data_IF_121116535495
#
_entry.id   IF_121116535495
#
_cell.length_a   1.000
_cell.length_b   1.000
_cell.length_c   1.000
_cell.angle_alpha   90.00
_cell.angle_beta   90.00
_cell.angle_gamma   90.00
#
_symmetry.space_group_name_H-M   'P 1'
#
loop_
_entity.id
_entity.type
_entity.pdbx_description
1 polymer ?
#
# COMPACT_ATOMS: atom_id res chain seq x y z
N UNK A 1 33.49 73.04 19.15
CA UNK A 1 33.77 71.57 19.07
C UNK A 1 32.90 70.76 20.10
N UNK A 2 32.47 69.38 19.12
CA UNK A 2 31.80 68.85 19.55
C UNK A 2 32.05 67.24 20.40
N UNK A 3 31.76 66.78 21.67
CA UNK A 3 32.30 65.71 21.84
C UNK A 3 30.86 64.92 22.63
N UNK A 4 30.92 63.64 21.83
CA UNK A 4 29.86 62.64 22.02
C UNK A 4 29.56 61.97 22.90
N UNK A 5 28.31 61.64 23.48
CA UNK A 5 27.85 60.52 24.53
C UNK A 5 26.73 59.47 23.48
N UNK A 6 27.59 58.30 23.55
CA UNK A 6 27.05 57.17 22.91
C UNK A 6 26.06 56.46 24.03
N UNK A 7 25.23 56.15 23.48
CA UNK A 7 23.91 55.48 24.35
C UNK A 7 24.55 53.72 23.48
N UNK A 8 24.75 52.82 24.29
CA UNK A 8 24.16 51.32 23.37
C UNK A 8 22.75 51.06 24.18
N UNK A 9 22.11 50.64 23.21
CA UNK A 9 20.68 50.06 23.29
C UNK A 9 20.89 48.60 23.03
N UNK A 10 21.28 47.65 24.07
CA UNK A 10 20.82 46.31 23.70
C UNK A 10 19.50 45.62 23.61
N UNK A 11 19.11 45.27 22.73
CA UNK A 11 18.01 44.96 22.28
C UNK A 11 17.68 43.45 22.83
N UNK A 12 17.45 42.84 23.51
CA UNK A 12 16.57 41.50 24.19
C UNK A 12 15.82 41.11 23.03
N UNK A 13 16.04 40.41 22.03
CA UNK A 13 14.98 39.85 21.37
C UNK A 13 14.84 38.37 22.06
N UNK A 14 14.05 37.93 22.83
CA UNK A 14 13.46 36.43 23.13
C UNK A 14 12.47 35.91 21.90
N UNK A 15 13.38 35.24 21.16
CA UNK A 15 12.81 33.90 20.55
C UNK A 15 12.25 33.39 21.50
N UNK A 16 10.98 33.23 21.66
CA UNK A 16 9.85 32.17 22.03
C UNK A 16 9.54 31.08 20.91
N UNK A 17 10.23 30.33 20.47
CA UNK A 17 9.22 29.81 19.62
C UNK A 17 8.34 29.05 20.17
N UNK A 18 6.74 29.57 19.93
CA UNK A 18 5.53 28.98 20.37
C UNK A 18 5.38 27.12 19.96
N UNK A 19 5.25 26.28 20.57
CA UNK A 19 5.29 24.94 20.02
C UNK A 19 3.69 24.94 19.69
N UNK A 20 3.58 24.97 18.37
CA UNK A 20 2.28 24.92 17.45
C UNK A 20 1.55 23.83 18.35
N UNK A 21 1.04 23.65 19.14
CA UNK A 21 -0.33 22.29 19.20
C UNK A 21 -0.86 21.90 17.93
N UNK A 22 -0.90 21.02 17.04
CA UNK A 22 -2.00 20.42 16.50
C UNK A 22 -2.99 19.84 17.26
N UNK A 23 -3.93 20.29 16.89
CA UNK A 23 -5.03 20.23 17.93
C UNK A 23 -6.43 18.89 16.50
N UNK A 24 -5.83 18.78 15.40
CA UNK A 24 -6.46 17.90 14.70
C UNK A 24 -5.51 17.14 13.93
N UNK A 25 -5.82 16.33 13.15
CA UNK A 25 -4.91 15.92 12.12
C UNK A 25 -5.98 14.58 11.54
N UNK A 26 -5.85 14.64 10.29
CA UNK A 26 -6.69 13.44 9.30
C UNK A 26 -5.95 13.14 7.82
N UNK A 27 -5.31 12.04 8.50
CA UNK A 27 -4.93 11.40 7.26
C UNK A 27 -4.97 11.16 6.32
N UNK A 28 -4.85 11.00 4.37
CA UNK A 28 -5.65 10.76 3.45
C UNK A 28 -5.35 9.05 3.06
N UNK A 29 -5.80 8.54 4.07
CA UNK A 29 -5.88 7.16 3.75
C UNK A 29 -7.00 6.75 3.13
N UNK A 30 -7.13 6.03 1.91
CA UNK A 30 -8.03 5.94 0.85
C UNK A 30 -9.13 4.27 1.41
N UNK A 31 -10.37 4.49 1.57
CA UNK A 31 -11.62 3.32 1.87
C UNK A 31 -11.89 2.81 1.21
N UNK A 32 -12.07 1.20 1.62
CA UNK A 32 -13.02 0.71 1.10
C UNK A 32 -13.89 0.02 2.84
N UNK A 33 -14.74 -1.06 2.03
CA UNK A 33 -15.39 -2.00 3.17
C UNK A 33 -15.06 -2.82 2.46
N UNK A 34 -14.86 -3.59 3.78
CA UNK A 34 -14.10 -5.63 3.72
C UNK A 34 -15.26 -6.29 2.42
N UNK A 35 -16.30 -5.95 2.01
CA UNK A 35 -17.58 -6.56 1.10
C UNK A 35 -17.07 -5.55 0.11
N UNK A 36 -16.31 -5.06 -0.95
CA UNK A 36 -16.40 -3.99 -1.55
C UNK A 36 -17.91 -4.28 -2.60
N UNK A 37 -17.69 -5.30 -2.99
CA UNK A 37 -19.54 -5.91 -3.81
C UNK A 37 -20.60 -5.57 -2.95
N UNK A 38 -20.66 -5.16 -1.59
CA UNK A 38 -21.74 -5.39 -0.84
C UNK A 38 -22.25 -6.70 -0.81
N UNK A 39 -22.20 -7.36 -1.15
CA UNK A 39 -22.62 -8.64 -0.77
C UNK A 39 -21.69 -9.40 0.45
N UNK A 40 -22.63 -9.54 1.63
CA UNK A 40 -22.05 -9.78 2.88
C UNK A 40 -21.98 -11.63 3.22
N UNK A 41 -20.45 -12.20 2.47
CA UNK A 41 -20.62 -13.62 2.50
C UNK A 41 -19.00 -13.62 2.17
N UNK A 42 -18.56 -15.05 2.15
CA UNK A 42 -17.33 -15.50 2.20
C UNK A 42 -17.09 -15.03 0.88
N UNK A 43 -15.08 -14.77 0.70
CA UNK A 43 -14.86 -14.45 2.01
C UNK A 43 -14.78 -13.40 2.45
N UNK A 44 -15.36 -12.13 2.16
CA UNK A 44 -15.60 -11.24 2.50
C UNK A 44 -15.98 -10.70 4.26
N UNK A 45 -17.11 -11.72 4.42
CA UNK A 45 -17.41 -11.83 6.16
C UNK A 45 -15.40 -11.75 7.23
N UNK A 46 -14.80 -12.33 6.83
CA UNK A 46 -14.12 -12.47 7.62
C UNK A 46 -12.46 -11.56 6.60
N UNK A 47 -12.89 -10.44 6.39
CA UNK A 47 -12.10 -9.56 5.51
C UNK A 47 -11.48 -8.43 6.00
N UNK A 48 -11.61 -8.29 7.27
CA UNK A 48 -11.47 -7.09 7.65
C UNK A 48 -9.95 -7.00 7.81
N UNK A 49 -8.97 -7.97 7.94
CA UNK A 49 -7.57 -7.36 7.86
C UNK A 49 -6.89 -7.23 6.57
N UNK A 50 -7.71 -7.91 5.97
CA UNK A 50 -7.09 -7.64 4.00
C UNK A 50 -7.63 -6.42 4.03
N UNK A 51 -8.79 -6.16 4.11
CA UNK A 51 -8.99 -4.53 3.63
C UNK A 51 -8.68 -3.58 4.40
N UNK A 52 -8.00 -3.64 5.67
CA UNK A 52 -7.12 -2.73 6.48
C UNK A 52 -6.07 -2.29 5.64
N UNK A 53 -5.11 -4.17 5.72
CA UNK A 53 -3.99 -3.68 4.54
C UNK A 53 -4.06 -3.61 3.35
N UNK A 54 -5.02 -3.51 2.49
CA UNK A 54 -5.28 -2.78 1.51
C UNK A 54 -5.30 -1.34 1.57
N UNK A 55 -5.92 -0.73 2.58
CA UNK A 55 -6.17 0.96 3.01
C UNK A 55 -4.89 1.52 3.14
N UNK A 56 -3.99 0.23 3.84
CA UNK A 56 -2.53 1.16 4.60
C UNK A 56 -1.35 1.28 3.64
N UNK A 57 -1.60 -0.44 2.90
CA UNK A 57 -0.61 -0.53 1.66
C UNK A 57 -0.88 0.77 0.34
N UNK A 58 -1.99 1.25 -0.16
CA UNK A 58 -2.48 2.13 -0.87
C UNK A 58 -1.92 3.44 0.02
N UNK A 59 -1.89 3.89 0.84
CA UNK A 59 -1.90 5.04 1.50
C UNK A 59 -0.25 5.23 1.37
N UNK A 60 0.71 4.26 1.16
CA UNK A 60 2.32 4.11 1.25
C UNK A 60 2.60 4.27 0.32
N UNK A 61 1.73 3.59 -0.66
CA UNK A 61 2.15 3.98 -2.21
C UNK A 61 1.76 5.21 -2.77
N UNK A 62 1.23 6.38 -2.27
CA UNK A 62 0.36 7.24 -2.56
C UNK A 62 -0.50 7.10 -4.09
N UNK A 63 -0.81 5.81 -4.37
CA UNK A 63 -1.61 5.40 -5.65
C UNK A 63 -2.83 5.92 -5.82
N UNK A 64 -3.28 6.88 -5.05
CA UNK A 64 -5.21 6.70 -5.32
C UNK A 64 -4.79 8.09 -4.83
N UNK A 65 -5.26 8.67 -5.86
CA UNK A 65 -5.65 10.53 -5.97
C UNK A 65 -6.90 10.55 -5.03
N UNK A 66 -7.80 9.85 -4.94
CA UNK A 66 -9.39 10.00 -4.55
C UNK A 66 -9.41 9.26 -2.84
N UNK A 67 -10.47 9.53 -2.26
CA UNK A 67 -10.38 8.95 -0.64
C UNK A 67 -11.37 7.76 -0.81
N UNK A 68 -11.73 6.96 -2.09
CA UNK A 68 -12.44 6.03 -1.70
C UNK A 68 -11.43 5.15 -2.97
N UNK A 69 -11.36 3.76 -2.96
CA UNK A 69 -10.49 2.84 -3.82
C UNK A 69 -11.71 2.47 -4.66
N UNK A 70 -11.20 2.11 -5.70
CA UNK A 70 -12.21 2.03 -6.95
C UNK A 70 -12.79 -0.08 -6.36
N UNK A 71 -14.40 0.07 -6.36
CA UNK A 71 -14.61 -1.80 -6.34
C UNK A 71 -13.56 -2.76 -6.82
N UNK A 72 -13.50 -2.74 -8.46
CA UNK A 72 -12.70 -3.86 -8.62
C UNK A 72 -10.90 -3.92 -8.20
N UNK A 73 -10.57 -2.72 -8.10
CA UNK A 73 -9.18 -2.54 -7.36
C UNK A 73 -9.04 -3.16 -5.88
N UNK A 74 -10.24 -2.57 -5.47
CA UNK A 74 -10.27 -3.07 -3.72
C UNK A 74 -10.74 -4.68 -3.89
N UNK A 75 -11.80 -4.80 -4.61
CA UNK A 75 -11.64 -6.85 -4.55
C UNK A 75 -10.35 -7.25 -5.05
N UNK A 76 -9.69 -7.24 -6.04
CA UNK A 76 -8.63 -6.91 -6.61
C UNK A 76 -6.96 -7.41 -5.21
N UNK A 77 -7.16 -6.53 -4.68
CA UNK A 77 -6.17 -5.94 -3.63
C UNK A 77 -6.42 -6.67 -2.49
N UNK A 78 -7.77 -7.07 -1.98
CA UNK A 78 -7.78 -7.38 -1.03
C UNK A 78 -7.87 -9.47 -1.08
N UNK A 79 -7.78 -9.86 -2.28
CA UNK A 79 -8.16 -11.10 -2.98
C UNK A 79 -6.34 -11.23 -2.46
N UNK A 80 -5.50 -9.89 -3.40
CA UNK A 80 -4.30 -10.41 -3.19
C UNK A 80 -3.41 -10.48 -1.73
N UNK A 81 -4.28 -10.13 -0.60
CA UNK A 81 -3.86 -10.09 0.62
C UNK A 81 -3.88 -11.65 1.60
N UNK A 82 -5.49 -11.93 0.73
CA UNK A 82 -5.95 -13.01 1.43
C UNK A 82 -4.58 -14.15 0.68
N UNK A 83 -4.27 -14.37 -0.72
CA UNK A 83 -3.42 -15.32 -1.15
C UNK A 83 -1.94 -14.97 -0.49
N UNK A 84 -1.49 -13.81 0.30
CA UNK A 84 -0.35 -13.93 0.58
C UNK A 84 -0.42 -14.72 1.99
N UNK A 85 -1.68 -14.34 2.81
CA UNK A 85 -1.92 -14.55 4.16
C UNK A 85 -2.27 -16.25 4.16
N UNK A 86 -2.56 -17.10 3.21
CA UNK A 86 -2.92 -18.32 3.24
C UNK A 86 -2.55 -19.23 3.04
N UNK A 87 -1.37 -18.40 2.18
CA UNK A 87 0.03 -18.92 1.92
C UNK A 87 1.17 -19.38 3.01
N UNK A 88 1.03 -18.04 3.38
CA UNK A 88 2.25 -17.72 4.13
C UNK A 88 1.67 -18.60 5.65
N UNK A 89 -0.02 -17.93 6.56
CA UNK A 89 -0.04 -18.76 7.44
C UNK A 89 -0.86 -19.45 7.51
N UNK A 90 -1.17 -20.00 6.46
CA UNK A 90 -2.08 -21.49 6.40
C UNK A 90 -3.92 -20.58 6.46
N UNK A 91 -5.09 -20.79 6.39
CA UNK A 91 -6.33 -21.07 5.67
C UNK A 91 -7.02 -20.52 7.54
N UNK A 92 -7.04 -18.82 7.73
CA UNK A 92 -7.99 -18.34 8.80
C UNK A 92 -8.07 -17.43 8.52
N UNK A 93 -9.09 -17.34 9.41
CA UNK A 93 -10.41 -15.96 9.63
C UNK A 93 -9.89 -14.74 9.88
N UNK A 94 -9.05 -14.52 11.39
CA UNK A 94 -8.42 -13.66 12.18
C UNK A 94 -7.71 -14.22 12.45
N UNK A 95 -6.63 -13.07 12.17
CA UNK A 95 -4.86 -12.66 12.89
C UNK A 95 -4.59 -11.70 13.81
N UNK A 96 -3.87 -12.35 14.87
CA UNK A 96 -2.97 -11.34 15.87
C UNK A 96 -2.29 -9.94 15.27
N UNK A 97 -1.49 -9.37 16.58
CA UNK A 97 -0.75 -8.31 15.71
C UNK A 97 0.07 -8.47 15.54
N UNK A 98 0.86 -9.77 15.60
CA UNK A 98 1.99 -10.30 15.71
C UNK A 98 2.44 -10.95 14.12
N UNK A 99 1.23 -11.53 13.66
CA UNK A 99 1.28 -12.29 12.81
C UNK A 99 0.80 -10.93 11.56
N UNK A 100 0.11 -10.28 11.94
CA UNK A 100 0.00 -9.07 10.86
C UNK A 100 1.15 -8.49 10.70
N UNK A 101 1.59 -8.41 11.51
CA UNK A 101 2.90 -7.69 11.60
C UNK A 101 4.11 -8.28 10.86
N UNK A 102 3.96 -9.51 11.04
CA UNK A 102 4.80 -10.39 10.05
C UNK A 102 4.13 -10.42 8.63
N UNK A 103 3.20 -10.37 7.98
CA UNK A 103 3.13 -10.31 7.15
C UNK A 103 3.60 -8.70 6.10
N UNK A 104 3.21 -7.57 6.57
CA UNK A 104 3.52 -6.38 6.58
C UNK A 104 5.26 -6.46 6.09
N UNK A 105 5.56 -6.65 7.33
CA UNK A 105 7.35 -6.56 7.08
C UNK A 105 7.85 -7.53 5.72
N UNK A 106 7.42 -8.22 5.50
CA UNK A 106 7.79 -9.46 4.54
C UNK A 106 7.21 -9.20 3.14
N UNK A 107 5.69 -8.86 3.32
CA UNK A 107 5.19 -9.01 1.96
C UNK A 107 4.69 -7.23 1.42
N UNK A 108 4.66 -6.45 2.12
CA UNK A 108 4.43 -4.95 1.39
C UNK A 108 5.38 -3.78 1.87
N UNK A 109 5.24 -2.72 1.34
CA UNK A 109 6.01 -1.82 0.77
C UNK A 109 6.46 -0.74 2.00
N UNK A 110 5.81 -1.37 3.22
CA UNK A 110 5.70 -0.38 4.32
C UNK A 110 6.44 -1.09 5.47
N UNK A 111 6.79 -0.80 6.70
CA UNK A 111 7.14 -1.71 7.70
C UNK A 111 5.86 -1.13 9.12
N UNK A 112 5.89 -1.93 9.89
CA UNK A 112 4.83 -2.44 10.80
C UNK A 112 5.78 -2.59 12.49
N UNK A 113 5.65 -2.74 13.16
CA UNK A 113 5.67 -3.02 14.86
C UNK A 113 4.74 -3.18 15.91
N UNK A 114 4.26 -3.92 16.46
CA UNK A 114 3.34 -4.13 17.56
C UNK A 114 3.93 -3.82 18.61
N UNK A 115 3.03 -2.47 19.50
CA UNK A 115 3.05 -1.78 20.96
C UNK A 115 1.67 -2.56 21.63
N UNK A 116 2.35 -2.72 22.54
CA UNK A 116 1.64 -3.49 23.90
C UNK A 116 1.10 -2.37 24.68
N UNK A 117 -0.28 -2.26 25.41
CA UNK A 117 -0.83 -1.48 25.70
C UNK A 117 -0.52 0.04 25.31
N UNK A 118 -0.92 0.60 24.36
CA UNK A 118 -0.29 1.67 23.90
C UNK A 118 -1.20 2.89 24.51
N UNK A 119 -0.96 4.18 24.51
CA UNK A 119 -1.28 5.55 25.09
C UNK A 119 -1.91 6.27 23.99
N UNK A 120 -3.07 6.62 24.50
CA UNK A 120 -3.27 7.85 23.28
C UNK A 120 -2.26 9.04 22.52
N UNK A 121 -1.63 9.24 23.24
CA UNK A 121 -0.21 10.39 22.89
C UNK A 121 0.29 9.57 22.17
N UNK A 122 1.14 8.15 21.74
CA UNK A 122 1.73 7.59 21.56
C UNK A 122 1.23 7.71 19.74
N UNK A 123 -0.40 6.51 19.72
CA UNK A 123 -1.02 6.79 18.38
C UNK A 123 -1.16 8.39 18.09
N UNK A 124 -1.27 9.33 18.63
CA UNK A 124 -1.50 10.67 18.05
C UNK A 124 0.13 10.94 17.48
N UNK A 125 0.89 10.82 18.10
CA UNK A 125 2.21 11.11 17.33
C UNK A 125 2.30 10.35 15.87
N UNK A 126 2.27 9.32 16.49
CA UNK A 126 1.79 8.06 15.05
C UNK A 126 1.65 8.76 13.83
N UNK A 127 -0.04 9.71 13.58
CA UNK A 127 -0.65 10.22 12.90
C UNK A 127 0.10 11.54 12.34
N UNK A 128 0.54 12.39 13.99
CA UNK A 128 0.90 13.43 13.39
C UNK A 128 2.57 13.14 12.80
N UNK A 129 2.95 12.38 12.77
CA UNK A 129 4.06 11.83 12.02
C UNK A 129 3.27 11.39 10.09
N UNK A 130 2.89 11.33 10.00
CA UNK A 130 2.12 10.76 8.69
C UNK A 130 2.03 9.35 8.67
N UNK A 131 1.65 8.30 9.84
CA UNK A 131 1.84 7.06 9.96
C UNK A 131 0.75 6.76 10.00
N UNK A 132 -0.41 6.09 9.13
CA UNK A 132 -1.67 5.70 10.05
C UNK A 132 -1.39 4.49 10.83
N UNK A 133 -2.32 4.27 11.94
CA UNK A 133 -2.18 3.26 13.05
C UNK A 133 -2.99 1.79 12.26
N UNK A 134 -2.73 0.91 12.73
CA UNK A 134 -3.44 -0.46 12.46
C UNK A 134 -4.51 -0.83 13.76
N UNK A 135 -5.31 -0.98 14.06
CA UNK A 135 -6.06 -0.79 15.26
C UNK A 135 -7.00 -2.49 15.11
N UNK A 136 -6.28 -3.15 16.22
CA UNK A 136 -7.09 -4.72 16.32
C UNK A 136 -8.13 -4.22 17.62
N UNK A 137 -9.32 -4.46 17.51
CA UNK A 137 -10.82 -4.32 18.73
C UNK A 137 -11.22 -5.57 19.12
N UNK A 138 -11.36 -5.73 20.31
CA UNK A 138 -12.86 -6.44 20.78
C UNK A 138 -14.19 -5.46 20.06
N UNK A 139 -14.62 -5.98 18.75
CA UNK A 139 -15.91 -5.15 18.19
C UNK A 139 -17.60 -4.74 18.58
N UNK A 140 -17.32 -5.88 19.57
CA UNK A 140 -18.72 -5.13 20.64
C UNK A 140 -18.19 -3.62 21.27
N UNK A 141 -17.15 -3.91 21.84
CA UNK A 141 -17.10 -2.67 22.57
C UNK A 141 -17.16 -1.55 21.62
N UNK A 142 -16.86 -0.91 20.48
CA UNK A 142 -17.17 -0.29 19.63
C UNK A 142 -18.07 0.80 19.78
N UNK A 143 -19.37 -0.21 19.61
CA UNK A 143 -20.76 -0.01 19.72
C UNK A 143 -21.23 1.41 18.72
N UNK A 144 -20.81 0.75 17.59
CA UNK A 144 -20.84 1.26 16.26
C UNK A 144 -22.58 0.71 16.15
N UNK A 145 -23.04 1.76 16.05
CA UNK A 145 -24.90 2.06 15.43
C UNK A 145 -25.55 1.49 14.10
N UNK A 146 -24.11 1.05 13.28
CA UNK A 146 -24.54 0.75 12.14
C UNK A 146 -24.23 -1.03 12.11
N UNK A 147 -23.81 -1.49 13.45
CA UNK A 147 -23.51 -2.95 13.25
C UNK A 147 -24.49 -4.18 13.87
N UNK A 148 -24.96 -4.96 13.21
CA UNK A 148 -26.31 -5.59 13.48
C UNK A 148 -25.23 -6.56 15.00
N UNK A 149 -26.20 -7.09 15.49
CA UNK A 149 -26.13 -8.08 16.66
C UNK A 149 -25.10 -7.38 17.71
N UNK A 150 -24.76 -6.68 18.03
CA UNK A 150 -24.27 -5.54 18.66
C UNK A 150 -22.44 -5.79 18.30
N UNK A 151 -22.09 -5.60 17.03
CA UNK A 151 -21.01 -5.82 16.48
C UNK A 151 -19.94 -7.14 16.52
N UNK A 152 -19.28 -7.60 15.68
CA UNK A 152 -18.13 -8.72 15.35
C UNK A 152 -17.33 -9.17 16.91
N UNK A 153 -17.30 -10.12 17.03
CA UNK A 153 -15.78 -10.75 18.26
C UNK A 153 -15.12 -9.98 18.34
N UNK A 154 -14.67 -9.82 16.86
CA UNK A 154 -13.07 -9.43 16.78
C UNK A 154 -13.13 -8.07 15.79
N UNK A 155 -12.58 -6.78 15.45
CA UNK A 155 -12.70 -5.88 14.11
C UNK A 155 -11.10 -5.28 14.15
N UNK A 156 -11.13 -4.84 12.71
CA UNK A 156 -9.51 -4.35 12.63
C UNK A 156 -9.85 -3.08 11.61
N UNK A 157 -9.40 -1.90 11.71
CA UNK A 157 -8.99 -1.14 11.25
C UNK A 157 -8.20 -0.35 10.61
N UNK A 158 -7.81 0.58 10.51
CA UNK A 158 -6.75 1.77 10.43
C UNK A 158 -7.24 2.87 11.38
N UNK A 159 -6.54 3.64 11.71
CA UNK A 159 -7.19 4.98 12.78
C UNK A 159 -6.20 6.01 11.75
N UNK A 160 -7.07 6.72 11.13
CA UNK A 160 -6.04 7.90 10.01
C UNK A 160 -5.74 9.56 10.68
N UNK A 161 -7.02 9.57 12.09
CA UNK A 161 -6.81 10.63 12.20
C UNK A 161 -7.12 11.04 14.20
N UNK A 162 -7.17 12.40 14.41
CA UNK A 162 -7.45 12.41 15.72
C UNK A 162 -8.19 14.02 15.82
N UNK A 163 -8.86 14.48 16.86
CA UNK A 163 -9.62 15.67 16.91
C UNK A 163 -9.95 15.68 17.99
N UNK A 164 -8.97 16.82 18.95
CA UNK A 164 -8.76 16.91 20.24
C UNK A 164 -9.80 17.99 20.99
N UNK A 165 -10.43 18.40 19.82
CA UNK A 165 -11.66 19.58 20.36
C UNK A 165 -12.77 18.40 20.62
N UNK A 166 -12.83 17.62 19.71
CA UNK A 166 -14.10 16.84 19.96
C UNK A 166 -13.87 15.34 20.92
N UNK A 167 -12.24 14.96 21.23
CA UNK A 167 -12.24 13.90 21.84
C UNK A 167 -12.42 12.86 21.26
N UNK A 168 -12.29 12.56 19.81
CA UNK A 168 -12.45 11.86 18.69
C UNK A 168 -11.23 11.30 17.80
N UNK A 169 -11.17 9.73 17.59
CA UNK A 169 -10.37 9.36 16.32
C UNK A 169 -11.35 9.25 15.29
N UNK A 170 -10.29 9.21 14.02
CA UNK A 170 -10.66 9.51 12.69
C UNK A 170 -10.51 8.35 12.19
N UNK A 171 -11.65 7.28 11.49
CA UNK A 171 -10.86 5.86 11.23
C UNK A 171 -11.31 5.37 9.77
N UNK A 172 -10.65 5.10 8.99
CA UNK A 172 -11.29 4.16 8.28
C UNK A 172 -12.44 2.42 8.20
N UNK A 173 -13.44 2.75 8.58
CA UNK A 173 -14.60 1.34 9.48
C UNK A 173 -14.89 0.57 8.30
N UNK A 174 -14.02 -0.35 8.51
CA UNK A 174 -14.40 -1.43 7.35
C UNK A 174 -15.69 -2.34 7.20
N UNK A 175 -16.03 -2.70 8.63
CA UNK A 175 -17.24 -3.46 8.83
C UNK A 175 -19.05 -2.75 8.16
N UNK A 176 -18.75 -1.34 7.70
CA UNK A 176 -19.87 -0.61 6.99
C UNK A 176 -19.46 0.61 6.15
N UNK A 177 -20.46 0.66 5.09
CA UNK A 177 -20.84 1.44 4.17
C UNK A 177 -20.40 3.33 4.29
N UNK A 178 -20.47 3.22 5.82
CA UNK A 178 -20.70 4.77 6.43
C UNK A 178 -19.26 4.76 6.89
N UNK A 179 -18.21 3.59 6.75
CA UNK A 179 -16.70 4.04 7.17
C UNK A 179 -15.71 4.85 7.19
N UNK A 180 -15.82 5.82 6.13
CA UNK A 180 -14.91 6.71 5.48
C UNK A 180 -14.84 7.69 6.53
N UNK A 181 -13.56 8.12 6.82
CA UNK A 181 -13.68 8.61 7.82
C UNK A 181 -14.60 8.80 9.47
N UNK A 182 -14.85 7.56 9.32
CA UNK A 182 -15.79 7.14 10.56
C UNK A 182 -15.06 7.54 12.07
N UNK A 183 -16.03 8.48 13.22
CA UNK A 183 -15.38 9.27 14.33
C UNK A 183 -15.86 7.95 15.59
N UNK A 184 -15.11 7.50 16.40
CA UNK A 184 -15.39 7.13 17.78
C UNK A 184 -14.48 8.01 18.47
N UNK A 185 -15.00 8.12 19.69
CA UNK A 185 -14.70 9.06 20.93
C UNK A 185 -13.36 8.03 21.40
N UNK A 186 -11.98 9.06 21.63
CA UNK A 186 -10.65 8.05 22.22
C UNK A 186 -10.94 7.38 23.29
N UNK A 187 -11.99 7.57 24.26
CA UNK A 187 -12.40 6.24 25.30
C UNK A 187 -12.98 5.42 24.79
N UNK A 188 -13.93 5.08 23.49
CA UNK A 188 -14.35 3.90 23.26
C UNK A 188 -13.08 3.29 21.88
N UNK A 189 -12.28 3.48 21.34
CA UNK A 189 -11.16 2.95 20.48
C UNK A 189 -10.15 2.67 21.82
N UNK A 190 -9.89 3.77 22.42
CA UNK A 190 -8.91 3.03 23.97
C UNK A 190 -9.06 1.97 24.73
N UNK A 191 -10.42 1.69 24.97
CA UNK A 191 -11.35 0.40 25.39
C UNK A 191 -11.57 -0.81 24.70
N UNK A 192 -11.76 -0.48 23.30
CA UNK A 192 -11.57 -1.72 22.73
C UNK A 192 -10.73 -2.39 22.16
N UNK A 193 -9.68 -1.53 22.49
CA UNK A 193 -8.31 -2.32 21.90
C UNK A 193 -7.82 -3.24 22.58
N UNK A 194 -7.95 -4.64 21.72
CA UNK A 194 -7.38 -5.73 22.21
C UNK A 194 -6.91 -6.86 21.35
N UNK A 195 -6.05 -7.28 21.37
CA UNK A 195 -5.38 -8.50 20.12
C UNK A 195 -6.21 -9.62 19.86
N UNK A 196 -5.93 -10.15 18.70
CA UNK A 196 -6.74 -11.71 18.44
C UNK A 196 -6.60 -12.89 19.32
N UNK A 197 -7.41 -13.29 20.09
CA UNK A 197 -7.06 -14.39 21.04
C UNK A 197 -8.52 -14.98 20.78
N UNK A 198 -8.52 -16.58 20.01
CA UNK A 198 -9.83 -16.89 19.73
C UNK A 198 -10.67 -17.07 20.82
N UNK A 199 -11.88 -17.26 20.69
CA UNK A 199 -12.83 -16.99 21.51
C UNK A 199 -12.76 -16.35 22.76
N UNK A 200 -11.73 -15.46 22.84
CA UNK A 200 -11.56 -14.69 24.32
C UNK A 200 -10.84 -12.91 23.92
N UNK A 201 -11.11 -12.60 23.38
CA UNK A 201 -10.72 -11.20 22.47
C UNK A 201 -10.91 -10.14 23.66
N UNK A 202 -11.87 -10.33 24.06
CA UNK A 202 -12.05 -9.32 25.40
C UNK A 202 -11.48 -9.30 26.38
N UNK A 203 -10.78 -10.39 26.83
CA UNK A 203 -9.91 -10.60 27.80
C UNK A 203 -8.54 -10.31 27.62
N UNK A 204 -7.97 -10.64 25.59
CA UNK A 204 -6.83 -10.16 25.08
C UNK A 204 -5.67 -9.08 25.79
N UNK A 205 -4.30 -9.32 25.90
CA UNK A 205 -3.40 -8.17 25.71
C UNK A 205 -4.41 -6.82 24.55
N UNK A 206 -3.85 -5.58 25.29
CA UNK A 206 -3.70 -4.45 24.69
C UNK A 206 -2.84 -4.62 23.34
N UNK A 207 -2.94 -4.42 22.30
CA UNK A 207 -1.97 -4.71 21.40
C UNK A 207 -2.60 -3.71 19.72
N UNK A 208 -1.75 -2.80 19.18
CA UNK A 208 -1.74 -1.90 17.86
C UNK A 208 -1.01 -2.24 17.55
N UNK A 209 -0.98 -1.84 16.26
CA UNK A 209 0.50 -2.19 14.94
C UNK A 209 0.46 -0.29 14.59
N UNK A 210 1.55 0.15 15.14
CA UNK A 210 2.55 1.08 14.25
C UNK A 210 3.02 1.17 13.11
N UNK A 211 2.95 1.90 11.91
CA UNK A 211 3.64 1.54 10.67
C UNK A 211 4.03 2.89 10.35
N UNK A 212 5.01 2.31 9.38
CA UNK A 212 6.22 2.85 8.76
C UNK A 212 6.20 3.40 7.39
N UNK A 213 7.28 4.09 6.84
CA UNK A 213 7.99 3.59 5.64
C UNK A 213 9.23 2.95 5.72
N UNK A 214 9.63 2.05 4.75
CA UNK A 214 10.20 0.80 5.25
C UNK A 214 11.20 1.47 4.88
N UNK A 215 12.44 0.60 6.16
CA UNK A 215 13.41 1.03 6.68
C UNK A 215 14.72 0.37 6.10
N UNK A 216 16.00 0.30 6.11
CA UNK A 216 16.79 -0.92 6.14
C UNK A 216 16.70 -2.27 6.49
N UNK A 217 16.09 -2.14 7.82
CA UNK A 217 15.78 -3.43 8.21
C UNK A 217 14.84 -4.36 7.98
N UNK A 218 13.94 -3.96 7.01
CA UNK A 218 13.24 -4.58 5.99
C UNK A 218 13.58 -4.58 4.75
N UNK A 219 14.20 -3.88 4.25
CA UNK A 219 14.26 -3.18 2.93
C UNK A 219 15.22 -4.36 1.86
N UNK A 220 15.83 -5.20 2.55
CA UNK A 220 16.66 -6.40 1.92
C UNK A 220 16.47 -7.75 2.26
N UNK A 221 15.01 -7.87 2.95
CA UNK A 221 14.03 -9.10 2.74
C UNK A 221 14.21 -9.99 1.35
N UNK A 222 13.84 -10.61 0.95
CA UNK A 222 13.72 -11.69 -0.12
C UNK A 222 12.72 -12.48 0.37
N UNK A 223 11.36 -11.80 0.61
CA UNK A 223 9.98 -13.27 1.05
C UNK A 223 10.12 -14.13 0.19
N UNK A 224 10.11 -14.66 -1.24
CA UNK A 224 9.55 -15.07 -2.53
C UNK A 224 10.85 -16.13 -2.73
N UNK A 225 12.06 -15.60 -2.46
CA UNK A 225 13.25 -16.37 -2.67
C UNK A 225 13.49 -16.16 -3.75
N UNK A 226 13.55 -15.29 -4.75
CA UNK A 226 13.45 -15.30 -6.27
C UNK A 226 14.68 -14.63 -6.64
N UNK A 227 15.51 -14.24 -5.43
CA UNK A 227 16.84 -13.26 -5.60
C UNK A 227 16.56 -11.95 -6.01
N UNK A 228 15.34 -11.14 -5.52
CA UNK A 228 15.03 -9.93 -5.43
C UNK A 228 14.94 -9.23 -4.00
N UNK A 229 15.26 -8.10 -3.37
CA UNK A 229 15.32 -7.67 -2.20
C UNK A 229 13.82 -6.78 -2.11
N UNK A 230 13.08 -6.93 -1.51
CA UNK A 230 11.95 -5.82 -1.43
C UNK A 230 12.52 -4.35 -1.91
N UNK A 231 13.54 -3.98 -1.76
CA UNK A 231 13.54 -2.71 -2.67
C UNK A 231 14.21 -2.45 -3.74
N UNK A 232 14.92 -4.01 -4.48
CA UNK A 232 14.57 -4.33 -5.63
C UNK A 232 13.25 -4.54 -6.40
N UNK A 233 12.85 -4.99 -5.33
CA UNK A 233 10.89 -5.52 -6.34
C UNK A 233 10.50 -4.23 -6.32
N UNK A 234 10.44 -3.02 -5.53
CA UNK A 234 9.77 -2.35 -6.05
C UNK A 234 10.37 -1.04 -6.70
N UNK A 235 11.54 -1.38 -6.59
CA UNK A 235 12.21 -0.24 -7.93
C UNK A 235 11.47 -1.24 -9.37
N UNK A 236 11.70 -2.42 -9.64
CA UNK A 236 11.13 -3.36 -10.71
C UNK A 236 10.09 -3.48 -11.30
N UNK A 237 8.90 -3.33 -10.09
CA UNK A 237 7.47 -2.79 -9.69
C UNK A 237 7.42 -4.25 -9.78
N UNK A 238 7.83 -5.30 -9.00
CA UNK A 238 6.89 -6.92 -9.07
C UNK A 238 6.49 -7.33 -7.89
N UNK A 239 6.00 -8.12 -7.53
CA UNK A 239 4.84 -8.47 -6.54
C UNK A 239 5.80 -9.33 -5.22
N UNK A 240 6.18 -8.91 -4.38
CA UNK A 240 6.98 -9.48 -3.23
C UNK A 240 6.74 -10.83 -2.57
N UNK A 241 5.49 -11.20 -3.37
CA UNK A 241 5.16 -12.59 -2.80
C UNK A 241 5.26 -13.59 -4.31
N UNK A 242 5.14 -13.21 -5.26
CA UNK A 242 5.11 -13.78 -6.27
C UNK A 242 6.91 -14.07 -6.64
N UNK A 243 7.44 -15.08 -7.02
CA UNK A 243 8.42 -15.22 -7.52
C UNK A 243 8.70 -15.03 -9.14
N UNK A 244 7.21 -15.05 -10.07
CA UNK A 244 7.26 -14.82 -11.26
C UNK A 244 6.00 -13.84 -11.41
N UNK A 245 5.98 -13.02 -11.16
CA UNK A 245 5.00 -11.96 -11.55
C UNK A 245 3.96 -12.07 -12.72
N UNK A 246 4.98 -11.86 -13.65
CA UNK A 246 4.45 -12.28 -15.29
C UNK A 246 3.70 -13.54 -15.22
N UNK A 247 3.86 -14.81 -14.85
CA UNK A 247 3.55 -15.67 -14.55
C UNK A 247 4.22 -16.60 -16.50
N UNK A 248 5.16 -16.01 -16.53
CA UNK A 248 5.79 -16.50 -17.89
C UNK A 248 6.86 -18.01 -17.66
N UNK A 249 7.51 -17.95 -16.40
CA UNK A 249 8.29 -19.66 -16.15
C UNK A 249 9.45 -18.80 -15.61
N UNK A 250 10.17 -17.57 -15.89
CA UNK A 250 11.52 -17.17 -15.42
C UNK A 250 10.48 -16.22 -13.72
N UNK A 251 11.47 -16.32 -13.48
CA UNK A 251 11.59 -15.79 -11.95
C UNK A 251 11.95 -14.20 -11.82
N UNK A 252 11.43 -13.30 -11.73
CA UNK A 252 11.55 -12.00 -11.87
C UNK A 252 13.10 -11.17 -11.67
N UNK A 253 14.03 -12.02 -10.47
CA UNK A 253 15.64 -12.12 -10.30
C UNK A 253 16.05 -12.71 -11.22
N UNK A 254 15.61 -13.57 -11.87
CA UNK A 254 16.65 -14.44 -13.31
C UNK A 254 16.26 -12.91 -14.34
N UNK A 255 14.98 -12.80 -14.52
CA UNK A 255 14.78 -11.81 -15.87
C UNK A 255 15.23 -10.48 -15.65
N UNK A 256 15.69 -9.88 -14.82
CA UNK A 256 16.27 -8.58 -14.14
C UNK A 256 17.91 -8.96 -14.35
N UNK A 257 18.44 -9.79 -13.59
CA UNK A 257 19.77 -9.81 -14.16
C UNK A 257 20.24 -10.40 -15.68
N UNK A 258 18.90 -10.97 -16.26
CA UNK A 258 19.89 -10.88 -17.93
C UNK A 258 18.52 -9.86 -18.56
N UNK A 259 18.21 -8.75 -17.85
CA UNK A 259 18.06 -7.55 -19.05
C UNK A 259 16.44 -7.72 -19.42
N UNK A 260 15.65 -8.66 -18.73
CA UNK A 260 14.61 -8.91 -19.59
C UNK A 260 13.71 -8.70 -18.57
N UNK A 261 12.18 -8.10 -18.97
CA UNK A 261 11.24 -7.58 -18.33
C UNK A 261 10.28 -8.56 -17.32
N UNK A 262 10.24 -8.05 -16.11
CA UNK A 262 9.73 -9.34 -15.05
C UNK A 262 8.10 -9.35 -14.68
N UNK A 263 7.91 -7.93 -16.14
CA UNK A 263 5.66 -7.79 -15.61
C UNK A 263 5.19 -7.73 -16.82
N UNK A 264 6.19 -8.26 -18.58
CA UNK A 264 5.96 -8.78 -19.42
C UNK A 264 6.74 -9.78 -19.93
N UNK A 265 5.41 -10.69 -20.04
CA UNK A 265 5.65 -11.65 -20.60
C UNK A 265 6.59 -12.36 -22.25
N UNK A 266 7.94 -11.33 -22.26
CA UNK A 266 8.12 -10.99 -23.44
C UNK A 266 8.08 -12.43 -24.62
N UNK A 267 8.96 -13.41 -23.66
CA UNK A 267 8.90 -14.62 -24.93
C UNK A 267 7.51 -15.27 -25.28
N UNK A 268 6.55 -15.00 -24.79
CA UNK A 268 5.25 -15.10 -25.16
C UNK A 268 3.98 -14.08 -25.79
N UNK A 269 4.80 -13.12 -25.98
CA UNK A 269 4.39 -11.67 -27.00
C UNK A 269 3.73 -12.43 -28.01
N UNK A 270 2.59 -12.35 -28.69
CA UNK A 270 2.11 -12.93 -29.82
C UNK A 270 2.98 -12.31 -31.15
N UNK A 271 2.96 -12.58 -32.53
CA UNK A 271 3.67 -11.68 -33.77
C UNK A 271 2.61 -10.92 -34.20
N UNK A 272 2.48 -9.65 -33.96
CA UNK A 272 1.85 -8.71 -34.39
C UNK A 272 1.71 -7.76 -33.37
N UNK A 273 2.77 -7.53 -32.12
CA UNK A 273 2.91 -6.87 -31.02
C UNK A 273 3.83 -5.51 -31.41
N UNK A 274 3.46 -4.58 -31.20
CA UNK A 274 4.04 -3.13 -30.92
C UNK A 274 4.29 -3.12 -29.79
N UNK A 275 5.81 -2.79 -29.95
CA UNK A 275 6.90 -3.19 -28.95
C UNK A 275 8.10 -1.85 -29.00
N UNK A 276 8.42 -1.17 -28.27
CA UNK A 276 9.73 -0.39 -27.72
C UNK A 276 10.30 -0.17 -26.58
N UNK A 277 11.51 0.01 -26.64
CA UNK A 277 12.23 0.60 -25.50
C UNK A 277 11.64 1.17 -24.55
N UNK A 278 11.73 1.64 -23.30
CA UNK A 278 11.74 2.47 -22.25
C UNK A 278 12.80 3.89 -22.45
N UNK A 279 14.15 3.19 -23.25
CA UNK A 279 15.18 4.22 -23.26
C UNK A 279 15.29 4.60 -24.44
N UNK A 280 14.31 3.73 -25.83
CA UNK A 280 14.62 4.86 -27.31
C UNK A 280 13.28 4.84 -27.30
N UNK A 281 13.32 6.09 -28.30
CA UNK A 281 11.92 6.18 -28.59
C UNK A 281 11.41 5.32 -30.13
N UNK A 282 12.05 4.55 -30.70
CA UNK A 282 11.96 3.89 -31.77
C UNK A 282 10.88 2.40 -31.35
N UNK A 283 9.79 2.85 -32.18
CA UNK A 283 8.42 1.63 -31.98
C UNK A 283 8.77 0.27 -33.23
N UNK A 284 8.69 -0.64 -32.93
CA UNK A 284 8.92 -1.80 -34.00
C UNK A 284 7.30 -2.92 -33.77
N UNK A 285 6.91 -3.63 -34.83
CA UNK A 285 6.64 -4.77 -34.92
C UNK A 285 7.07 -6.06 -34.91
N UNK A 286 6.75 -6.63 -33.87
CA UNK A 286 7.11 -8.02 -33.36
C UNK A 286 6.96 -8.70 -34.53
N UNK A 287 7.40 -9.70 -35.54
CA UNK A 287 7.08 -10.74 -36.46
C UNK A 287 7.80 -11.71 -36.16
N UNK A 288 7.21 -12.81 -35.70
CA UNK A 288 8.05 -14.34 -34.76
C UNK A 288 9.14 -13.51 -34.08
N UNK A 289 10.31 -13.89 -34.59
CA UNK A 289 11.37 -13.76 -33.77
C UNK A 289 12.24 -13.07 -33.94
N UNK A 290 11.54 -11.72 -35.13
CA UNK A 290 11.94 -10.82 -35.69
C UNK A 290 11.19 -9.53 -35.29
N UNK A 291 12.27 -8.24 -35.56
CA UNK A 291 11.16 -6.83 -35.87
C UNK A 291 10.92 -6.19 -36.39
N UNK A 292 10.43 -5.37 -36.63
CA UNK A 292 10.28 -4.58 -37.78
C UNK A 292 10.10 -3.18 -37.74
N UNK A 293 11.40 -2.32 -37.83
CA UNK A 293 10.96 -0.94 -37.61
C UNK A 293 9.91 -0.13 -38.47
N UNK A 294 9.02 0.78 -37.56
CA UNK A 294 8.54 1.65 -38.01
C UNK A 294 8.97 2.60 -38.04
N UNK A 295 9.09 3.11 -39.52
CA UNK A 295 10.16 4.20 -39.69
C UNK A 295 9.44 5.67 -39.36
N UNK A 296 8.09 5.70 -39.19
CA UNK A 296 7.60 6.97 -38.98
C UNK A 296 6.37 7.13 -38.31
N UNK A 297 5.48 8.05 -37.78
CA UNK A 297 4.35 8.22 -37.43
C UNK A 297 3.33 8.13 -38.80
N UNK A 298 3.26 8.79 -40.10
CA UNK A 298 2.50 8.30 -41.21
C UNK A 298 2.67 6.62 -41.51
N UNK A 299 4.13 6.42 -41.55
CA UNK A 299 3.76 4.80 -41.03
C UNK A 299 3.05 4.32 -40.13
N UNK A 300 2.74 4.36 -39.25
CA UNK A 300 2.35 3.97 -38.37
C UNK A 300 1.29 4.12 -38.31
N UNK A 301 0.59 5.43 -38.12
CA UNK A 301 -0.96 5.46 -38.46
C UNK A 301 -1.72 5.34 -39.64
N UNK A 302 -0.85 4.96 -40.83
CA UNK A 302 -2.03 4.43 -41.88
C UNK A 302 -1.76 2.96 -42.23
N UNK A 303 -0.92 2.18 -40.66
CA UNK A 303 -1.30 1.06 -40.49
C UNK A 303 -2.39 1.02 -39.06
N UNK A 304 -3.17 1.74 -39.02
CA UNK A 304 -3.98 1.86 -37.94
C UNK A 304 -3.59 1.34 -36.56
N UNK A 305 -2.29 1.21 -36.45
CA UNK A 305 -1.34 1.05 -35.54
C UNK A 305 -2.01 2.11 -34.15
N UNK A 306 -2.13 2.44 -33.04
CA UNK A 306 -2.24 3.00 -32.39
C UNK A 306 -1.25 2.99 -30.86
N UNK A 307 -1.06 4.48 -30.17
CA UNK A 307 0.02 4.58 -29.46
C UNK A 307 0.18 3.94 -28.14
N UNK A 308 -1.48 3.45 -27.90
CA UNK A 308 -1.96 3.25 -26.13
C UNK A 308 -1.69 1.70 -26.69
N UNK A 309 -1.20 0.74 -27.98
CA UNK A 309 -0.73 -0.61 -28.09
C UNK A 309 0.17 -1.07 -27.76
N UNK A 310 1.36 -0.06 -27.54
CA UNK A 310 2.68 -0.05 -27.59
C UNK A 310 2.83 -0.33 -26.37
N UNK A 311 3.91 -1.64 -26.13
CA UNK A 311 4.27 -2.03 -25.08
C UNK A 311 5.90 -1.85 -24.73
N UNK A 312 6.28 -1.32 -23.59
CA UNK A 312 7.51 -0.71 -23.13
C UNK A 312 8.19 -2.51 -22.70
N UNK A 313 8.95 -2.99 -23.87
CA UNK A 313 9.79 -4.30 -23.57
C UNK A 313 11.28 -3.85 -22.94
N UNK A 314 12.18 -4.91 -22.79
CA UNK A 314 13.42 -4.44 -22.10
C UNK A 314 14.52 -4.58 -23.04
N UNK A 315 15.26 -3.95 -23.16
CA UNK A 315 16.15 -3.54 -23.81
C UNK A 315 17.22 -5.25 -24.36
N UNK A 316 16.85 -6.51 -23.73
CA UNK A 316 17.62 -7.54 -23.24
C UNK A 316 16.89 -8.21 -24.41
N UNK A 317 15.83 -8.01 -24.81
CA UNK A 317 14.65 -8.57 -25.25
C UNK A 317 15.15 -8.44 -26.71
N UNK A 318 14.76 -6.81 -26.99
CA UNK A 318 14.84 -6.09 -28.23
C UNK A 318 16.35 -7.04 -29.15
N UNK A 319 17.43 -6.88 -28.17
CA UNK A 319 18.23 -7.28 -28.78
C UNK A 319 18.94 -8.69 -29.49
N UNK A 320 17.97 -9.23 -28.68
CA UNK A 320 17.37 -10.44 -29.42
C UNK A 320 16.96 -10.80 -30.40
N UNK A 321 16.25 -10.19 -30.73
CA UNK A 321 15.32 -10.00 -32.17
C UNK A 321 15.76 -9.71 -33.15
N UNK A 322 15.95 -10.65 -34.24
CA UNK A 322 16.47 -10.29 -35.60
C UNK A 322 15.87 -8.86 -36.57
N UNK A 323 16.49 -8.15 -37.02
CA UNK A 323 15.82 -7.42 -38.08
C UNK A 323 15.15 -7.96 -39.24
N UNK A 324 13.82 -7.66 -39.57
CA UNK A 324 13.08 -7.42 -40.08
C UNK A 324 13.14 -6.42 -41.69
N UNK A 325 12.52 -6.19 -42.49
CA UNK A 325 11.86 -5.30 -43.17
C UNK A 325 11.22 -4.07 -42.47
N UNK A 326 11.87 -2.98 -43.15
CA UNK A 326 11.12 -1.84 -42.25
C UNK A 326 9.25 -1.68 -42.48
N UNK A 327 8.83 -0.96 -42.10
CA UNK A 327 7.40 -0.21 -42.58
C UNK A 327 7.22 0.95 -42.40
N UNK A 328 7.39 1.10 -44.36
CA UNK A 328 7.36 2.83 -44.36
C UNK A 328 5.66 3.12 -44.45
#
# INVERSE_FOLDING_TARGET
>A
MKSSILTLCIIFCALFGGISFVSATNLPVPFTIQAPDEHWREPWENACEEATLTMVNLYYQMAIPQRTIPVDQAIAEILRVFRIKNATLGTSFDENAEKITFLINNYFPFEAYTVENPTLEQIKAEIDAQRPVIGLFYGRDLHNQYFRDGGPAYHTFPISGYDDEKQEFIVQETGTRHGLDFRYSYATIMRAIHDFVPHNVQNSPKRIIFTRTMTAETRNLDADKDGLSKSEEILSGTDMFLPDTDFDGFSDGIEVKYDYSPKIAELKLPTGTLIKSKHAPSVYLLDGRSKRLILSEKAFLERGYKWENILDVSDGFLRRLSDGANIE
#
